data_IF_297823108624
#
_entry.id   IF_297823108624
#
_cell.length_a   1.000
_cell.length_b   1.000
_cell.length_c   1.000
_cell.angle_alpha   90.00
_cell.angle_beta   90.00
_cell.angle_gamma   90.00
#
_symmetry.space_group_name_H-M   'P 1'
#
loop_
_entity.id
_entity.type
_entity.pdbx_description
1 polymer ?
#
# COMPACT_ATOMS: atom_id res chain seq x y z
N UNK A 1 19.00 1.94 -0.30
CA UNK A 1 20.12 2.33 -1.68
C UNK A 1 20.73 3.38 -1.96
N UNK A 2 21.32 3.62 -2.80
CA UNK A 2 21.96 4.31 -2.94
C UNK A 2 22.03 4.75 -4.61
N UNK A 3 21.70 5.49 -4.87
CA UNK A 3 21.79 6.09 -6.55
C UNK A 3 23.10 7.08 -6.94
N UNK A 4 24.07 6.70 -7.62
CA UNK A 4 25.05 7.68 -8.17
C UNK A 4 24.44 8.74 -9.20
N UNK A 5 25.08 9.99 -9.12
CA UNK A 5 24.73 11.09 -10.05
C UNK A 5 24.64 10.23 -11.22
N UNK A 6 23.58 10.75 -12.51
CA UNK A 6 23.75 10.35 -13.71
C UNK A 6 23.16 8.77 -14.02
N UNK A 7 22.71 8.37 -12.92
CA UNK A 7 22.73 6.80 -12.91
C UNK A 7 21.07 7.13 -14.02
N UNK A 8 21.31 6.19 -14.61
CA UNK A 8 19.89 6.12 -15.53
C UNK A 8 19.10 4.70 -15.38
N UNK A 9 17.43 4.91 -14.50
CA UNK A 9 17.05 3.56 -14.32
C UNK A 9 15.83 3.82 -15.23
N UNK A 10 15.12 2.28 -15.48
CA UNK A 10 13.79 2.46 -15.93
C UNK A 10 12.82 2.39 -14.49
N UNK A 11 11.69 3.31 -15.03
CA UNK A 11 11.08 3.38 -13.73
C UNK A 11 9.45 3.19 -14.11
N UNK A 12 8.67 3.10 -13.32
CA UNK A 12 7.42 3.48 -13.01
C UNK A 12 7.18 4.90 -12.36
N UNK A 13 6.02 5.33 -12.82
CA UNK A 13 5.66 6.43 -11.92
C UNK A 13 4.21 5.53 -11.38
N UNK A 14 4.60 5.45 -10.07
CA UNK A 14 2.97 4.71 -9.25
C UNK A 14 2.40 5.47 -8.57
N UNK A 15 2.91 7.01 -7.98
CA UNK A 15 1.61 7.88 -7.85
C UNK A 15 1.97 9.13 -7.93
N UNK A 16 1.68 10.32 -7.88
CA UNK A 16 1.74 11.47 -8.36
C UNK A 16 1.11 12.99 -7.67
N UNK A 17 1.75 13.77 -6.75
CA UNK A 17 0.89 14.62 -6.31
C UNK A 17 1.23 16.09 -7.33
N UNK A 18 1.92 16.33 -7.87
CA UNK A 18 2.45 17.30 -8.58
C UNK A 18 4.20 17.09 -9.40
N UNK A 19 4.39 17.52 -10.52
CA UNK A 19 5.71 17.45 -10.53
C UNK A 19 7.09 17.10 -10.03
N UNK A 20 6.80 18.20 -8.98
CA UNK A 20 7.93 18.37 -7.87
C UNK A 20 7.60 17.03 -6.77
N UNK A 21 6.63 16.73 -6.37
CA UNK A 21 6.73 15.21 -5.37
C UNK A 21 5.40 14.02 -6.00
N UNK A 22 6.16 13.13 -6.72
CA UNK A 22 5.86 12.23 -6.85
C UNK A 22 6.92 10.59 -6.52
N UNK A 23 6.27 9.80 -6.76
CA UNK A 23 6.73 8.28 -6.31
C UNK A 23 6.78 7.19 -7.64
N UNK A 24 8.02 6.32 -7.73
CA UNK A 24 8.50 5.74 -8.16
C UNK A 24 8.97 4.30 -8.05
N UNK A 25 8.69 3.28 -9.27
CA UNK A 25 8.96 2.04 -8.78
C UNK A 25 10.12 1.64 -9.59
N UNK A 26 11.32 1.03 -8.90
CA UNK A 26 12.44 0.59 -9.75
C UNK A 26 12.35 -0.70 -10.61
N UNK A 27 12.24 -0.40 -11.89
CA UNK A 27 11.88 -1.73 -12.39
C UNK A 27 13.16 -2.82 -12.49
N UNK A 28 12.52 -3.76 -12.53
CA UNK A 28 13.64 -5.18 -12.05
C UNK A 28 12.94 -5.96 -11.46
N UNK A 29 13.86 -6.98 -10.30
CA UNK A 29 14.04 -7.72 -9.93
C UNK A 29 13.11 -7.50 -8.25
N UNK A 30 13.01 -6.48 -7.75
CA UNK A 30 12.01 -5.76 -7.11
C UNK A 30 10.78 -5.38 -7.51
N UNK A 31 10.16 -4.70 -8.52
CA UNK A 31 8.77 -4.50 -8.59
C UNK A 31 8.66 -6.31 -8.72
N UNK A 32 8.91 -7.21 -9.62
CA UNK A 32 8.29 -8.40 -9.51
C UNK A 32 7.83 -9.38 -8.40
N UNK A 33 8.92 -8.93 -7.13
CA UNK A 33 8.81 -9.14 -6.18
C UNK A 33 7.41 -8.90 -5.21
N UNK A 34 7.35 -7.26 -5.44
CA UNK A 34 6.20 -6.61 -5.17
C UNK A 34 4.86 -6.87 -6.14
N UNK A 35 5.23 -7.04 -7.70
CA UNK A 35 3.48 -8.01 -8.24
C UNK A 35 3.31 -9.37 -7.25
N UNK A 36 4.51 -9.86 -7.43
CA UNK A 36 3.95 -11.41 -6.52
C UNK A 36 3.92 -11.28 -4.75
N UNK A 37 4.27 -10.61 -4.09
CA UNK A 37 3.82 -9.95 -3.01
C UNK A 37 2.35 -9.65 -2.93
N UNK A 38 1.41 -9.05 -4.09
CA UNK A 38 0.55 -8.19 -4.26
C UNK A 38 -0.69 -9.56 -4.66
N UNK A 39 -0.39 -10.10 -5.33
CA UNK A 39 -0.67 -11.81 -5.67
C UNK A 39 -1.14 -12.47 -4.56
N UNK A 40 -0.18 -12.52 -3.72
CA UNK A 40 -0.49 -13.63 -3.03
C UNK A 40 -1.07 -13.01 -1.68
N UNK A 41 -0.90 -11.71 -1.54
CA UNK A 41 -1.42 -10.72 -0.27
C UNK A 41 -3.33 -11.22 -0.94
N UNK A 42 -3.29 -10.79 -2.03
CA UNK A 42 -4.84 -10.88 -2.93
C UNK A 42 -5.33 -12.18 -2.77
N UNK A 43 -4.62 -13.03 -2.96
CA UNK A 43 -4.79 -14.53 -2.98
C UNK A 43 -5.31 -14.79 -1.24
N UNK A 44 -4.75 -14.43 -0.66
CA UNK A 44 -5.43 -14.58 1.04
C UNK A 44 -5.86 -13.99 1.72
N UNK A 45 -6.19 -12.50 1.53
CA UNK A 45 -7.19 -11.74 2.19
C UNK A 45 -8.68 -11.74 1.17
N UNK A 46 -8.94 -12.11 0.11
CA UNK A 46 -9.96 -12.52 -0.57
C UNK A 46 -10.67 -14.44 -0.04
N UNK A 47 -9.64 -14.76 0.81
CA UNK A 47 -10.73 -16.12 1.05
C UNK A 47 -11.29 -15.78 2.20
N UNK A 48 -12.24 -16.79 2.69
CA UNK A 48 -13.08 -16.86 3.74
C UNK A 48 -12.95 -16.90 5.14
N UNK A 49 -10.96 -16.82 5.37
CA UNK A 49 -10.42 -16.75 6.43
C UNK A 49 -10.07 -14.94 7.09
N UNK A 50 -10.38 -14.39 5.27
CA UNK A 50 -10.45 -12.61 6.16
C UNK A 50 -10.48 -11.78 6.88
N UNK A 51 -11.88 -12.54 7.27
CA UNK A 51 -12.58 -11.78 8.62
C UNK A 51 -12.17 -12.00 9.85
N UNK A 52 -10.99 -13.08 9.98
CA UNK A 52 -10.35 -13.34 10.85
C UNK A 52 -8.86 -12.65 11.25
N UNK A 53 -8.80 -11.79 10.48
CA UNK A 53 -7.84 -10.75 10.39
C UNK A 53 -8.30 -9.39 10.59
N UNK A 54 -9.28 -9.43 10.99
CA UNK A 54 -9.59 -7.76 11.32
C UNK A 54 -9.12 -7.31 12.00
N UNK A 55 -8.37 -5.28 11.84
CA UNK A 55 -7.64 -5.18 12.98
C UNK A 55 -8.46 -4.65 13.85
N UNK A 56 -8.33 -4.90 15.55
CA UNK A 56 -8.90 -4.62 16.52
C UNK A 56 -8.61 -3.16 16.84
N UNK A 57 -7.68 -2.99 16.68
CA UNK A 57 -6.82 -1.29 17.02
C UNK A 57 -6.49 -0.61 16.45
N UNK A 58 -6.29 0.61 16.14
CA UNK A 58 -5.68 1.80 14.91
C UNK A 58 -5.01 1.82 16.25
N UNK A 59 -3.44 1.47 15.00
CA UNK A 59 -2.07 2.11 15.89
C UNK A 59 -1.40 3.22 14.93
N UNK A 60 -1.23 4.33 15.16
CA UNK A 60 -1.01 5.58 13.88
C UNK A 60 0.87 4.49 13.84
N UNK A 61 1.23 4.71 12.61
CA UNK A 61 2.92 3.68 11.94
C UNK A 61 2.29 2.33 11.98
N UNK A 62 1.64 1.30 12.20
CA UNK A 62 1.28 0.34 11.97
C UNK A 62 1.42 -0.03 10.57
N UNK A 63 1.55 -0.92 9.71
CA UNK A 63 1.36 -1.61 8.77
C UNK A 63 0.48 -2.37 8.81
N UNK A 64 -0.65 -2.61 7.78
CA UNK A 64 -1.78 -3.01 7.73
C UNK A 64 -2.19 -3.52 6.16
N UNK A 65 -2.92 -4.76 6.10
CA UNK A 65 -3.27 -4.95 4.83
C UNK A 65 -4.99 -4.11 4.59
N UNK A 66 -4.03 -3.43 3.25
CA UNK A 66 -5.35 -2.69 3.11
C UNK A 66 -6.19 -2.90 1.39
N UNK A 67 -7.29 -2.99 0.80
CA UNK A 67 -7.47 -2.91 -0.62
C UNK A 67 -7.64 -2.05 -1.14
N UNK A 68 -6.99 -1.96 -2.36
CA UNK A 68 -6.64 -0.76 -3.29
C UNK A 68 -7.42 -0.55 -4.47
N UNK A 69 -8.24 0.24 -3.92
CA UNK A 69 -9.26 1.16 -5.21
C UNK A 69 -9.97 -0.01 -5.77
N UNK A 70 -10.30 0.53 -6.94
CA UNK A 70 -11.48 -0.52 -8.43
C UNK A 70 -10.54 -1.76 -8.75
N UNK A 71 -9.47 -2.13 -8.41
CA UNK A 71 -8.40 -3.00 -8.67
C UNK A 71 -8.45 -4.50 -8.08
N UNK A 72 -9.33 -4.25 -6.52
CA UNK A 72 -9.38 -5.86 -6.29
C UNK A 72 -8.58 -6.09 -5.64
N UNK A 73 -7.41 -5.85 -5.78
CA UNK A 73 -5.68 -5.93 -5.18
C UNK A 73 -5.83 -5.90 -3.62
N UNK A 74 -4.46 -6.65 -3.08
CA UNK A 74 -4.78 -5.97 -1.32
C UNK A 74 -2.96 -5.70 -1.26
N UNK A 75 -2.91 -4.72 -0.63
CA UNK A 75 -1.82 -3.96 -0.82
C UNK A 75 -1.14 -3.18 1.16
N UNK A 76 -0.23 -3.09 1.26
CA UNK A 76 0.47 -2.84 2.28
C UNK A 76 0.45 -1.45 1.91
N UNK A 77 -0.69 -0.96 3.56
CA UNK A 77 -0.62 0.54 4.03
C UNK A 77 -0.25 0.83 5.39
N UNK A 78 0.40 1.56 5.88
CA UNK A 78 1.04 2.40 6.44
C UNK A 78 -0.31 3.06 7.39
N UNK A 79 -1.06 3.20 8.47
CA UNK A 79 -2.07 3.91 9.02
C UNK A 79 -0.67 5.12 9.54
N UNK A 80 -1.80 6.39 9.14
CA UNK A 80 -0.93 7.44 9.36
C UNK A 80 -2.66 8.23 10.65
N UNK A 81 -3.59 7.83 10.77
CA UNK A 81 -4.46 8.50 11.66
C UNK A 81 -5.42 7.99 11.33
N UNK A 82 -6.63 8.28 12.47
CA UNK A 82 -8.19 8.66 12.29
C UNK A 82 -8.79 10.03 11.69
N UNK A 83 -9.37 10.40 10.75
CA UNK A 83 -9.93 11.16 10.24
C UNK A 83 -11.19 12.29 11.01
N UNK A 84 -11.83 13.29 10.90
CA UNK A 84 -12.95 13.44 11.67
C UNK A 84 -14.09 13.01 11.52
N UNK A 85 -13.85 12.49 10.25
CA UNK A 85 -15.08 11.22 9.25
C UNK A 85 -15.28 10.10 9.73
N UNK A 86 -14.33 9.54 10.96
CA UNK A 86 -14.16 8.38 11.08
C UNK A 86 -13.35 7.17 10.52
N UNK A 87 -12.73 7.71 9.02
CA UNK A 87 -12.26 6.94 8.16
C UNK A 87 -10.53 6.66 8.94
N UNK A 88 -9.99 5.65 8.31
CA UNK A 88 -8.29 5.65 8.83
C UNK A 88 -7.83 6.40 7.70
N UNK A 89 -7.13 7.22 7.89
CA UNK A 89 -5.82 7.16 6.35
C UNK A 89 -4.62 6.54 6.66
N UNK A 90 -4.65 6.37 5.33
CA UNK A 90 -3.51 5.25 5.08
C UNK A 90 -2.54 5.67 4.12
N UNK A 91 -1.28 5.43 4.15
CA UNK A 91 -0.49 5.64 2.61
C UNK A 91 0.48 4.11 2.03
N UNK A 92 -0.46 4.00 1.24
CA UNK A 92 0.50 2.42 0.90
C UNK A 92 1.81 2.64 0.45
N UNK A 93 2.42 1.89 1.35
CA UNK A 93 4.04 1.99 1.37
C UNK A 93 4.83 1.53 0.19
N UNK A 94 4.04 1.03 -1.22
CA UNK A 94 5.08 0.56 -2.15
C UNK A 94 4.48 1.60 -3.46
N UNK A 95 3.69 2.28 -3.34
CA UNK A 95 3.18 3.00 -4.09
C UNK A 95 3.17 4.21 -4.15
N UNK A 96 3.38 5.37 -3.10
CA UNK A 96 3.36 6.42 -2.42
C UNK A 96 2.11 7.16 -2.46
N UNK A 97 1.05 6.39 -3.04
CA UNK A 97 -0.28 7.31 -2.96
C UNK A 97 -0.86 7.15 -1.33
N UNK A 98 -1.79 8.01 -1.02
CA UNK A 98 -2.87 7.87 0.15
C UNK A 98 -4.09 7.26 -0.11
N UNK A 99 -4.90 6.37 0.94
CA UNK A 99 -6.34 6.74 0.46
C UNK A 99 -7.47 6.62 1.93
N UNK A 100 -8.33 6.38 2.07
CA UNK A 100 -8.87 6.84 3.15
C UNK A 100 -10.15 5.23 2.96
N UNK A 101 -10.29 4.31 4.22
CA UNK A 101 -11.02 3.25 4.09
C UNK A 101 -11.39 3.41 5.91
N UNK A 102 -13.06 2.96 5.89
CA UNK A 102 -13.11 2.20 7.16
C UNK A 102 -12.23 1.17 8.01
N UNK A 103 -12.19 1.51 9.16
CA UNK A 103 -11.36 0.01 9.81
C UNK A 103 -11.48 -1.22 9.61
N UNK A 104 -13.23 -1.44 9.60
CA UNK A 104 -13.62 -2.97 8.66
C UNK A 104 -13.13 -3.51 7.14
N UNK A 105 -12.60 -2.54 6.65
CA UNK A 105 -11.42 -2.85 5.69
C UNK A 105 -10.51 -3.01 5.39
N UNK A 106 -9.52 -2.83 6.79
CA UNK A 106 -8.58 -3.31 7.01
C UNK A 106 -8.40 -4.69 7.49
N UNK A 107 -7.18 -5.23 7.26
CA UNK A 107 -6.58 -6.71 7.83
C UNK A 107 -5.25 -6.09 8.81
N UNK A 108 -5.36 -7.24 9.32
CA UNK A 108 -3.56 -6.87 10.23
C UNK A 108 -2.97 -8.03 9.32
N UNK A 109 -1.28 -7.59 9.16
CA UNK A 109 -0.30 -8.00 8.12
C UNK A 109 0.28 -9.24 8.51
#
# INVERSE_FOLDING_TARGET
>A
LSFQPDEHLEVYVSASENPQHFWIQILGVRSLQLDKLTAEMSRFYNGDTSQEHRVETIIVGDIVAAPYRDYGTWNRARVLGILGSGLVDLYYVDFGDNGELPREHLRSM
#
